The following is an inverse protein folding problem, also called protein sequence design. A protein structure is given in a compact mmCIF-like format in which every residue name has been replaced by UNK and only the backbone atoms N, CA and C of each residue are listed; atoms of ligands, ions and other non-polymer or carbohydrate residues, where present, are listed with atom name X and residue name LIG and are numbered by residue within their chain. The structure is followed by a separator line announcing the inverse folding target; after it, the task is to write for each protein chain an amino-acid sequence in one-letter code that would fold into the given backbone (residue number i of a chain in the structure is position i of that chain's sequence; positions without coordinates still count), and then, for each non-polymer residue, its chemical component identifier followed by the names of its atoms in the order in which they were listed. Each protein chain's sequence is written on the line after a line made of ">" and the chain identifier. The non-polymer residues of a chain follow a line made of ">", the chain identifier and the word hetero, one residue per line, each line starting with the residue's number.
data_IF_626923352445
#
_entry.id   IF_626923352445
#
_cell.length_a   1.000
_cell.length_b   1.000
_cell.length_c   1.000
_cell.angle_alpha   90.00
_cell.angle_beta   90.00
_cell.angle_gamma   90.00
#
_symmetry.space_group_name_H-M   'P 1'
#
loop_
_entity.id
_entity.type
_entity.pdbx_description
1 polymer ?
#
# COMPACT_ATOMS: atom_id res chain seq x y z
N UNK A 1 32.35 39.96 -3.58
CA UNK A 1 32.22 38.41 -3.79
C UNK A 1 31.41 37.83 -2.81
N UNK A 2 30.94 38.82 -1.11
CA UNK A 2 30.23 38.42 -0.66
C UNK A 2 28.71 39.24 -0.90
N UNK A 3 29.10 40.56 -1.32
CA UNK A 3 27.06 40.37 -1.97
C UNK A 3 25.95 39.86 -2.98
N UNK A 4 26.83 38.71 -3.59
CA UNK A 4 26.30 37.76 -4.26
C UNK A 4 25.98 36.38 -3.50
N UNK A 5 26.74 36.42 -2.65
CA UNK A 5 26.48 35.16 -1.42
C UNK A 5 25.42 35.53 -0.58
N UNK A 6 25.40 36.91 -0.18
CA UNK A 6 24.09 37.64 1.17
C UNK A 6 22.78 37.16 0.39
N UNK A 7 22.63 37.97 -1.44
CA UNK A 7 21.72 37.93 -1.93
C UNK A 7 21.12 36.02 -2.33
N UNK A 8 22.12 35.26 -2.78
CA UNK A 8 21.76 33.85 -2.36
C UNK A 8 21.66 33.43 -1.36
N UNK A 9 21.43 33.65 0.25
CA UNK A 9 21.32 33.41 1.50
C UNK A 9 19.92 34.11 1.60
N UNK A 10 19.54 35.18 1.15
CA UNK A 10 18.10 35.66 1.35
C UNK A 10 17.22 35.03 0.68
N UNK A 11 17.46 34.67 -0.80
CA UNK A 11 16.55 34.72 -1.33
C UNK A 11 15.88 32.83 -0.75
N UNK A 12 17.56 32.07 0.04
CA UNK A 12 17.14 30.73 0.04
C UNK A 12 16.36 30.59 1.27
N UNK A 13 16.51 32.12 2.52
CA UNK A 13 15.98 32.13 3.47
C UNK A 13 14.30 32.39 3.11
N UNK A 14 14.05 33.32 2.46
CA UNK A 14 12.88 33.45 1.90
C UNK A 14 11.58 32.06 1.43
N UNK A 15 12.64 31.75 0.50
CA UNK A 15 11.73 30.51 -0.01
C UNK A 15 11.61 29.44 0.94
N UNK A 16 12.41 29.37 2.07
CA UNK A 16 12.36 28.47 3.62
C UNK A 16 11.03 29.23 4.28
N UNK A 17 11.07 30.12 4.44
CA UNK A 17 9.70 30.67 4.77
C UNK A 17 8.76 30.33 4.19
N UNK A 18 8.82 30.79 3.19
CA UNK A 18 6.72 30.34 1.93
C UNK A 18 6.61 29.01 2.08
N UNK A 19 7.36 28.25 1.71
CA UNK A 19 7.51 26.69 1.42
C UNK A 19 7.40 25.53 2.49
N UNK A 20 8.18 26.33 3.80
CA UNK A 20 7.74 25.32 5.07
C UNK A 20 8.91 25.11 5.28
N UNK A 21 9.20 24.05 6.45
CA UNK A 21 10.80 23.70 6.39
C UNK A 21 11.34 22.73 5.84
N UNK A 22 12.42 23.17 5.94
CA UNK A 22 13.40 21.78 5.03
C UNK A 22 12.99 20.23 4.98
N UNK A 23 12.29 19.98 6.01
CA UNK A 23 12.23 18.33 6.46
C UNK A 23 10.88 18.44 5.94
N UNK A 24 10.19 19.04 6.53
CA UNK A 24 8.53 18.74 6.27
C UNK A 24 7.78 20.24 6.07
N UNK A 25 6.69 20.04 4.54
CA UNK A 25 6.67 21.40 3.94
C UNK A 25 5.37 21.41 3.88
N UNK A 26 4.52 20.36 4.25
CA UNK A 26 3.46 19.91 4.66
C UNK A 26 2.61 19.83 3.17
N UNK A 27 3.03 18.68 2.34
CA UNK A 27 3.22 18.31 0.44
C UNK A 27 3.22 17.19 0.30
N UNK A 28 3.20 16.37 1.15
CA UNK A 28 2.62 14.59 1.24
C UNK A 28 1.51 14.11 0.28
N UNK A 29 0.58 15.00 0.31
CA UNK A 29 -0.75 14.91 -0.74
C UNK A 29 -0.03 14.95 -2.06
N UNK A 30 0.99 15.80 -2.55
CA UNK A 30 1.13 16.29 -4.10
C UNK A 30 2.11 14.83 -4.28
N UNK A 31 2.77 13.80 -3.37
CA UNK A 31 3.63 12.92 -3.85
C UNK A 31 2.41 11.70 -3.82
N UNK A 32 1.16 11.89 -3.16
CA UNK A 32 0.30 10.72 -3.10
C UNK A 32 -0.28 10.97 -4.55
N UNK A 33 -0.70 12.15 -5.04
CA UNK A 33 -1.54 12.63 -5.76
C UNK A 33 -0.58 12.22 -7.43
N UNK A 34 0.94 12.37 -7.66
CA UNK A 34 1.82 12.06 -8.66
C UNK A 34 1.69 10.61 -8.68
N UNK A 35 1.74 9.75 -7.48
CA UNK A 35 1.68 8.48 -7.65
C UNK A 35 0.61 7.68 -7.83
N UNK A 36 -0.74 8.24 -7.86
CA UNK A 36 -1.93 7.87 -8.66
C UNK A 36 -2.01 8.17 -10.12
N UNK A 37 -1.29 9.88 -10.53
CA UNK A 37 -1.46 10.26 -11.83
C UNK A 37 -0.07 8.71 -12.82
N UNK A 38 0.92 8.58 -11.90
CA UNK A 38 1.84 7.31 -12.71
C UNK A 38 0.86 5.95 -12.83
N UNK A 39 -0.28 5.82 -11.90
CA UNK A 39 -0.84 4.51 -11.72
C UNK A 39 -1.27 5.10 -13.23
N UNK A 40 -2.47 5.65 -12.83
CA UNK A 40 -3.42 5.81 -14.46
C UNK A 40 -2.19 5.73 -15.59
N UNK A 41 -1.04 6.12 -16.01
CA UNK A 41 -0.43 5.67 -17.04
C UNK A 41 0.55 4.30 -17.14
N UNK A 42 1.06 3.54 -16.10
CA UNK A 42 1.07 2.29 -15.68
C UNK A 42 0.04 1.25 -16.55
N UNK A 43 0.56 0.15 -16.75
CA UNK A 43 -0.22 -0.91 -17.15
C UNK A 43 -0.88 -1.98 -16.10
N UNK A 44 -2.19 -1.52 -16.23
CA UNK A 44 -2.99 -2.71 -15.47
C UNK A 44 -2.78 -3.68 -15.22
N UNK A 45 -2.02 -4.40 -15.58
CA UNK A 45 -1.44 -5.86 -15.54
C UNK A 45 -0.89 -6.08 -14.44
N UNK A 46 -0.03 -4.75 -14.01
CA UNK A 46 0.91 -5.06 -12.63
C UNK A 46 0.13 -4.73 -11.48
N UNK A 47 -0.96 -4.14 -11.50
CA UNK A 47 -1.83 -4.06 -10.56
C UNK A 47 -2.80 -5.10 -10.20
N UNK A 48 -3.01 -5.57 -11.47
CA UNK A 48 -4.10 -7.05 -11.66
C UNK A 48 -2.98 -8.59 -10.56
N UNK A 49 -1.83 -8.62 -11.36
CA UNK A 49 -1.02 -9.26 -10.82
C UNK A 49 -0.57 -9.39 -9.82
N UNK A 50 -1.17 -8.14 -8.40
CA UNK A 50 -0.61 -8.46 -7.35
C UNK A 50 -2.34 -8.95 -6.85
N UNK A 51 -3.27 -9.63 -7.65
CA UNK A 51 -4.39 -10.39 -6.74
C UNK A 51 -4.58 -11.69 -7.40
N UNK A 52 -3.13 -12.09 -8.44
CA UNK A 52 -3.16 -12.99 -9.06
C UNK A 52 -3.15 -14.27 -7.69
N UNK A 53 -2.06 -14.15 -6.99
CA UNK A 53 -1.44 -14.88 -5.67
C UNK A 53 -2.19 -15.11 -4.77
N UNK A 54 -2.96 -14.14 -4.07
CA UNK A 54 -3.43 -14.83 -3.38
C UNK A 54 -4.98 -15.46 -3.73
N UNK A 55 -5.47 -15.28 -4.78
CA UNK A 55 -6.69 -15.99 -5.41
C UNK A 55 -6.19 -17.58 -5.49
N UNK A 56 -5.26 -17.90 -5.96
CA UNK A 56 -4.37 -18.95 -5.99
C UNK A 56 -4.50 -19.78 -5.25
N UNK A 57 -3.61 -18.95 -3.77
CA UNK A 57 -3.67 -19.88 -2.77
C UNK A 57 -4.85 -19.98 -1.96
N UNK A 58 -5.71 -19.04 -2.45
CA UNK A 58 -7.20 -19.84 -1.94
C UNK A 58 -7.95 -20.72 -2.15
N UNK A 59 -7.54 -20.63 -3.22
CA UNK A 59 -8.14 -21.70 -4.55
C UNK A 59 -7.67 -23.16 -3.84
N UNK A 60 -6.03 -23.08 -4.39
CA UNK A 60 -5.25 -24.32 -3.46
C UNK A 60 -5.26 -24.83 -2.38
N UNK A 61 -5.47 -24.06 -1.31
CA UNK A 61 -5.91 -24.22 -0.10
C UNK A 61 -7.48 -24.50 0.26
N UNK A 62 -8.35 -23.27 -0.45
CA UNK A 62 -9.48 -23.85 -0.09
C UNK A 62 -10.24 -25.17 -1.12
N UNK A 63 -9.83 -25.61 -1.61
CA UNK A 63 -10.04 -26.76 -2.64
C UNK A 63 -9.60 -28.23 -2.56
N UNK A 64 -8.05 -27.81 -2.16
CA UNK A 64 -7.22 -28.82 -2.58
C UNK A 64 -6.97 -29.05 -1.13
N UNK A 65 -6.74 -28.56 -0.08
CA UNK A 65 -6.51 -29.38 1.14
C UNK A 65 -7.61 -29.11 1.60
N UNK A 66 -8.55 -28.20 1.30
CA UNK A 66 -9.94 -28.33 2.10
C UNK A 66 -10.73 -29.62 2.33
N UNK A 67 -10.49 -30.35 1.10
CA UNK A 67 -11.45 -31.59 0.58
C UNK A 67 -10.34 -32.71 1.67
N UNK A 68 -9.25 -32.64 2.01
CA UNK A 68 -8.67 -33.26 2.73
C UNK A 68 -8.96 -33.11 4.25
N UNK A 69 -8.91 -31.78 4.41
CA UNK A 69 -9.07 -31.44 6.34
C UNK A 69 -10.70 -31.65 6.70
N UNK A 70 -11.37 -31.39 5.96
CA UNK A 70 -12.67 -31.41 6.01
C UNK A 70 -13.16 -30.06 6.61
N UNK A 71 -14.56 -30.22 7.64
CA UNK A 71 -14.94 -29.17 8.57
C UNK A 71 -13.53 -28.69 9.88
N UNK A 72 -13.21 -27.81 9.96
CA UNK A 72 -12.79 -26.67 11.01
C UNK A 72 -13.21 -26.20 12.17
N UNK A 73 -13.05 -26.57 13.16
CA UNK A 73 -14.05 -26.11 14.60
C UNK A 73 -13.54 -24.56 14.56
N UNK A 74 -14.52 -23.73 14.31
CA UNK A 74 -14.70 -22.23 14.60
C UNK A 74 -14.32 -22.03 15.70
N UNK A 75 -14.33 -20.41 16.05
CA UNK A 75 -13.84 -19.78 17.76
C UNK A 75 -15.61 -20.00 18.04
N UNK A 76 -17.17 -20.08 17.81
CA UNK A 76 -17.88 -20.90 18.39
C UNK A 76 -18.50 -22.34 18.38
N UNK A 77 -17.55 -22.93 18.15
CA UNK A 77 -17.80 -24.79 17.83
C UNK A 77 -18.40 -24.52 16.36
N UNK A 78 -18.67 -23.88 15.64
CA UNK A 78 -19.66 -24.69 14.42
C UNK A 78 -18.40 -24.59 13.12
N UNK A 79 -18.92 -25.74 12.36
CA UNK A 79 -18.16 -26.23 11.76
C UNK A 79 -17.80 -25.02 10.60
N UNK A 80 -16.92 -25.18 10.08
CA UNK A 80 -16.70 -23.95 8.65
C UNK A 80 -15.80 -24.74 8.07
N UNK A 81 -15.94 -24.25 6.81
CA UNK A 81 -14.99 -24.80 5.68
C UNK A 81 -13.66 -24.28 6.22
N UNK A 82 -12.64 -25.16 5.34
CA UNK A 82 -11.38 -24.67 5.65
C UNK A 82 -10.52 -23.32 4.99
N UNK A 83 -11.70 -23.28 3.63
CA UNK A 83 -11.25 -21.85 3.28
C UNK A 83 -11.39 -21.05 3.93
N UNK A 84 -13.32 -20.92 4.87
CA UNK A 84 -13.75 -19.64 4.95
C UNK A 84 -12.74 -19.46 6.43
N UNK A 85 -11.93 -20.73 7.02
CA UNK A 85 -11.00 -19.96 8.05
C UNK A 85 -9.75 -20.04 8.05
N UNK A 86 -9.14 -20.11 6.60
CA UNK A 86 -7.87 -19.53 6.40
C UNK A 86 -8.19 -18.37 5.93
N UNK A 87 -9.34 -17.71 4.88
CA UNK A 87 -9.60 -16.51 3.95
C UNK A 87 -9.13 -15.45 4.94
N UNK A 88 -9.31 -14.83 5.99
CA UNK A 88 -9.10 -13.56 6.81
C UNK A 88 -7.55 -13.60 6.69
N UNK A 89 -6.57 -15.15 7.32
CA UNK A 89 -5.25 -14.89 6.94
C UNK A 89 -4.91 -14.53 5.79
N UNK A 90 -5.40 -14.95 4.73
CA UNK A 90 -4.58 -14.94 3.17
C UNK A 90 -5.28 -13.42 2.77
N UNK A 91 -6.28 -13.00 3.33
CA UNK A 91 -6.48 -11.37 3.14
C UNK A 91 -5.43 -10.35 3.60
N UNK A 92 -5.26 -10.75 5.44
CA UNK A 92 -4.05 -9.68 5.93
C UNK A 92 -2.81 -9.98 5.25
N UNK A 93 -2.32 -11.48 4.73
CA UNK A 93 -1.70 -11.41 4.22
C UNK A 93 -0.99 -10.69 2.40
N UNK A 94 -2.03 -10.60 1.89
CA UNK A 94 -2.60 -9.62 0.49
C UNK A 94 -2.67 -8.47 0.88
N UNK A 95 -2.70 -7.37 1.67
CA UNK A 95 -2.74 -6.47 2.31
C UNK A 95 -0.96 -5.88 2.23
N UNK A 96 -0.69 -7.28 3.37
CA UNK A 96 0.73 -7.05 3.73
C UNK A 96 1.47 -7.00 2.67
N UNK A 97 1.50 -8.08 1.57
CA UNK A 97 2.71 -8.05 0.52
C UNK A 97 2.75 -7.10 -0.47
N UNK A 98 1.18 -5.98 -0.55
CA UNK A 98 0.83 -5.40 -1.04
C UNK A 98 1.59 -3.86 -1.14
N UNK A 99 1.43 -3.61 0.51
CA UNK A 99 2.49 -2.52 0.97
C UNK A 99 4.02 -2.68 0.71
N UNK A 100 4.41 -4.34 1.44
CA UNK A 100 5.72 -4.74 1.25
C UNK A 100 6.40 -4.43 -0.33
N UNK A 101 5.36 -5.11 -0.83
CA UNK A 101 6.42 -4.81 -2.73
C UNK A 101 6.34 -3.57 -3.43
N UNK A 102 5.21 -1.80 -2.37
CA UNK A 102 5.47 -0.98 -2.46
C UNK A 102 6.76 -0.17 -2.09
N UNK A 103 6.46 -0.47 -0.67
CA UNK A 103 7.55 0.35 -0.08
C UNK A 103 8.85 -0.44 -0.46
N UNK A 104 9.32 -1.24 -0.39
CA UNK A 104 10.20 -2.07 -0.74
C UNK A 104 11.04 -1.67 -2.21
N UNK A 105 10.27 -2.48 -3.04
CA UNK A 105 10.85 -2.74 -4.65
C UNK A 105 10.81 -1.51 -5.24
N UNK A 106 9.09 -0.69 -5.26
CA UNK A 106 9.00 0.11 -6.27
C UNK A 106 9.68 1.71 -5.68
N UNK A 107 10.47 1.78 -3.70
CA UNK A 107 10.89 2.93 -3.33
C UNK A 107 12.78 2.86 -4.02
N UNK A 108 12.87 1.65 -3.67
CA UNK A 108 14.13 1.46 -4.30
C UNK A 108 14.43 1.70 -5.84
N UNK A 109 13.44 1.13 -6.83
CA UNK A 109 13.42 1.69 -8.12
C UNK A 109 13.47 3.28 -8.14
N UNK A 110 12.21 3.90 -7.21
CA UNK A 110 12.59 5.23 -7.41
C UNK A 110 13.65 6.11 -6.84
N UNK A 111 14.43 5.56 -5.94
CA UNK A 111 15.40 5.81 -5.49
C UNK A 111 16.49 5.89 -6.21
N UNK A 112 16.82 4.54 -6.75
CA UNK A 112 18.32 4.18 -7.56
C UNK A 112 18.32 4.50 -9.05
N UNK A 113 17.88 3.97 -9.59
CA UNK A 113 17.32 3.96 -11.25
C UNK A 113 16.45 5.72 -11.40
N UNK A 114 15.46 5.73 -11.23
CA UNK A 114 15.06 7.20 -11.37
C UNK A 114 15.30 8.36 -10.83
N UNK A 115 16.36 8.46 -9.90
CA UNK A 115 16.62 9.44 -8.92
C UNK A 115 15.70 10.17 -8.75
N UNK A 116 14.28 9.79 -8.63
CA UNK A 116 13.14 10.70 -8.51
C UNK A 116 13.11 11.46 -7.09
N UNK A 117 13.47 11.04 -6.12
CA UNK A 117 13.43 11.46 -4.92
C UNK A 117 15.02 13.04 -4.77
N UNK A 118 15.63 12.84 -5.87
CA UNK A 118 16.47 13.83 -5.56
C UNK A 118 15.86 14.71 -6.52
N UNK A 119 15.26 14.47 -7.98
CA UNK A 119 14.50 15.41 -8.23
C UNK A 119 13.00 15.82 -7.34
N UNK A 120 12.40 15.71 -6.86
CA UNK A 120 11.72 16.26 -5.86
C UNK A 120 12.05 17.08 -4.40
N UNK A 121 13.11 16.64 -4.33
CA UNK A 121 13.61 17.13 -3.19
C UNK A 121 14.55 18.67 -3.86
N UNK A 122 14.43 18.97 -5.16
CA UNK A 122 15.03 19.79 -5.46
C UNK A 122 14.00 21.06 -5.62
N UNK A 123 12.75 20.63 -5.54
CA UNK A 123 11.57 21.39 -5.35
C UNK A 123 11.46 21.93 -4.12
N UNK A 124 9.99 22.49 -3.63
CA UNK A 124 9.63 22.97 -2.07
C UNK A 124 9.13 22.03 -1.49
N UNK A 125 9.62 20.34 -1.76
CA UNK A 125 8.87 18.94 -0.95
C UNK A 125 9.88 18.92 -0.48
N UNK A 126 9.64 18.55 1.18
CA UNK A 126 10.75 18.33 1.81
C UNK A 126 10.69 16.88 2.24
N UNK A 127 12.05 16.40 2.84
CA UNK A 127 12.43 15.01 3.43
C UNK A 127 11.05 13.82 3.60
N UNK A 128 10.52 14.63 4.63
CA UNK A 128 9.39 14.00 5.10
C UNK A 128 7.61 13.63 4.59
N UNK A 129 7.95 14.98 3.41
CA UNK A 129 6.66 14.37 2.90
C UNK A 129 6.61 13.54 1.82
N UNK A 130 7.99 13.30 1.42
CA UNK A 130 8.38 11.98 0.14
C UNK A 130 7.61 10.97 1.64
N UNK A 131 8.41 10.96 1.98
CA UNK A 131 8.79 9.55 3.97
C UNK A 131 6.95 9.13 3.60
N UNK A 132 6.23 10.06 4.06
CA UNK A 132 4.76 9.95 4.53
C UNK A 132 4.08 9.88 3.05
N UNK A 133 4.13 10.64 1.89
CA UNK A 133 3.52 10.30 0.73
C UNK A 133 3.88 9.11 -0.10
N UNK A 134 5.32 8.20 0.16
CA UNK A 134 5.27 6.83 -0.50
C UNK A 134 4.82 6.22 0.88
N UNK A 135 4.65 6.35 2.03
CA UNK A 135 4.31 5.33 2.95
C UNK A 135 2.27 5.18 2.92
N UNK A 136 1.74 6.17 2.65
CA UNK A 136 0.69 6.34 2.39
C UNK A 136 0.28 5.86 1.30
N UNK A 137 0.90 6.05 0.13
CA UNK A 137 0.70 5.29 -0.94
C UNK A 137 0.72 3.59 -0.92
N UNK A 138 1.76 3.19 -0.29
CA UNK A 138 1.52 1.79 0.10
C UNK A 138 0.85 1.28 0.99
N UNK A 139 0.20 1.96 1.60
CA UNK A 139 -1.23 1.53 2.27
C UNK A 139 -2.18 1.68 1.71
N UNK A 140 -2.12 2.46 0.42
CA UNK A 140 -3.38 2.81 -0.21
C UNK A 140 -3.55 1.87 -1.00
N UNK A 141 -2.23 1.53 -1.89
CA UNK A 141 -2.02 -0.21 -2.21
C UNK A 141 -2.41 -1.17 -1.45
N UNK A 142 -2.19 -1.30 -0.26
CA UNK A 142 -2.50 -2.94 0.34
C UNK A 142 -4.05 -2.95 0.76
N UNK A 143 -4.55 -1.60 0.95
CA UNK A 143 -5.77 -1.26 0.78
C UNK A 143 -7.39 -1.67 -0.53
N UNK A 144 -6.40 -1.59 -1.68
CA UNK A 144 -6.56 -2.05 -2.93
C UNK A 144 -6.65 -3.59 -2.73
N UNK A 145 -5.36 -4.09 -2.95
CA UNK A 145 -5.56 -5.86 -2.63
C UNK A 145 -6.47 -6.79 -1.77
N UNK A 146 -6.71 -5.97 -0.65
CA UNK A 146 -7.89 -6.30 0.57
C UNK A 146 -8.94 -5.80 -0.05
N UNK A 147 -9.34 -4.73 -0.34
CA UNK A 147 -10.88 -5.14 -0.75
C UNK A 147 -10.78 -5.78 -2.23
N UNK A 148 -9.81 -6.15 -3.36
CA UNK A 148 -10.43 -6.48 -4.33
C UNK A 148 -10.73 -7.99 -3.70
N UNK A 149 -9.07 -8.87 -2.96
CA UNK A 149 -9.23 -9.84 -2.13
C UNK A 149 -10.50 -10.28 -1.78
N UNK A 150 -11.79 -9.48 -1.02
CA UNK A 150 -12.52 -9.52 -0.37
C UNK A 150 -13.71 -9.66 -1.28
N UNK A 151 -13.57 -9.00 -2.70
CA UNK A 151 -14.66 -8.81 -4.06
C UNK A 151 -14.46 -10.36 -4.37
N UNK A 152 -13.53 -11.15 -4.09
CA UNK A 152 -13.07 -12.54 -4.79
C UNK A 152 -13.77 -13.06 -3.99
N UNK A 153 -13.87 -13.56 -2.50
CA UNK A 153 -14.31 -13.96 -1.50
C UNK A 153 -15.80 -13.95 -1.30
N UNK A 154 -16.64 -13.15 -1.92
CA UNK A 154 -18.21 -12.47 -1.76
C UNK A 154 -18.85 -13.67 -2.98
N UNK A 155 -18.25 -13.57 -3.85
CA UNK A 155 -18.95 -14.55 -4.45
C UNK A 155 -18.89 -16.52 -4.36
N UNK A 156 -17.45 -16.78 -3.52
CA UNK A 156 -17.58 -17.75 -2.86
C UNK A 156 -17.75 -18.06 -1.57
N UNK A 157 -18.70 -17.52 -1.33
CA UNK A 157 -19.83 -17.65 0.27
C UNK A 157 -18.94 -17.43 1.51
N UNK A 158 -17.78 -17.51 1.32
CA UNK A 158 -16.46 -17.15 2.31
C UNK A 158 -16.76 -16.08 3.71
N UNK A 159 -17.83 -15.24 2.91
CA UNK A 159 -18.08 -13.96 3.55
C UNK A 159 -19.62 -14.38 4.31
N UNK A 160 -19.12 -15.06 6.21
CA UNK A 160 -19.86 -15.59 6.68
C UNK A 160 -21.04 -14.41 7.28
N UNK A 161 -20.33 -13.24 7.65
CA UNK A 161 -20.72 -11.83 8.84
C UNK A 161 -21.04 -10.83 7.65
N UNK A 162 -21.58 -9.76 8.11
CA UNK A 162 -21.19 -8.45 7.76
C UNK A 162 -20.21 -7.75 8.57
N UNK A 163 -19.78 -8.33 9.59
CA UNK A 163 -18.21 -7.90 10.12
C UNK A 163 -17.23 -8.34 9.44
N UNK A 164 -17.38 -9.28 8.86
CA UNK A 164 -16.39 -9.05 7.49
C UNK A 164 -15.27 -8.31 6.95
N UNK A 165 -16.28 -6.85 6.82
CA UNK A 165 -16.24 -5.39 6.59
C UNK A 165 -15.14 -4.89 7.15
N UNK A 166 -14.58 -5.01 8.53
CA UNK A 166 -13.79 -4.52 9.57
C UNK A 166 -12.82 -5.77 9.43
N UNK A 167 -12.55 -6.89 8.96
CA UNK A 167 -11.17 -7.15 8.40
C UNK A 167 -10.40 -6.49 7.76
N UNK A 168 -11.09 -5.97 6.67
CA UNK A 168 -10.03 -4.64 5.89
C UNK A 168 -9.18 -4.05 6.34
N UNK A 169 -9.84 -3.23 7.36
CA UNK A 169 -9.23 -2.20 7.94
C UNK A 169 -8.22 -3.11 9.23
N UNK A 170 -8.58 -3.79 9.73
CA UNK A 170 -7.30 -4.85 10.44
C UNK A 170 -6.59 -5.04 9.62
N UNK A 171 -6.38 -5.61 8.60
CA UNK A 171 -5.54 -6.07 7.67
C UNK A 171 -4.50 -4.72 6.84
N UNK A 172 -4.85 -3.69 6.66
CA UNK A 172 -4.12 -2.55 6.36
C UNK A 172 -3.00 -1.78 7.59
N UNK A 173 -4.13 -2.38 9.14
CA UNK A 173 -3.00 -1.95 10.17
C UNK A 173 -1.92 -3.01 10.34
N UNK A 174 -2.02 -4.38 9.51
CA UNK A 174 -1.19 -5.39 10.00
C UNK A 174 -0.25 -4.99 8.98
N UNK A 175 -0.57 -4.46 7.85
CA UNK A 175 0.28 -4.03 6.64
C UNK A 175 1.48 -2.41 7.00
N UNK A 176 0.83 -2.11 7.97
CA UNK A 176 1.33 -0.53 8.61
C UNK A 176 2.64 -1.07 9.28
#
# INVERSE_FOLDING_TARGET
>A
INAGLDSAIAIAERRRGRFGSSVYAGRSLKVLERNFLALKTSNWIIVASGFVEPVFYLLAFGFGIGQLVGGVSGSNGQQVSYAAFIAPALLATSAMNGAIYDSTWNVFFKMHFAKLYQTMLSTSIGPLDVAVGEIGWALLRGLVYALGFMTVMAPLGLITSWWAILAVPGAVLIAF
#
